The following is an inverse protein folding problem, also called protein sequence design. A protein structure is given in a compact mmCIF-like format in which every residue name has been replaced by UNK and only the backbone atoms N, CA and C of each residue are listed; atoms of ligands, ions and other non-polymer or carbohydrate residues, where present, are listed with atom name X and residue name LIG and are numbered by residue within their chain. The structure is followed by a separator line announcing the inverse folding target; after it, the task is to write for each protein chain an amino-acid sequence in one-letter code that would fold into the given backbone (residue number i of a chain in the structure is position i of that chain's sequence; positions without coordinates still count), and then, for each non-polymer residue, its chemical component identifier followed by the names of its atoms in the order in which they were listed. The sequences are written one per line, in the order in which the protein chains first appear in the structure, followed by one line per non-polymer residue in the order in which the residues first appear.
data_IF_965838659252
#
_entry.id   IF_965838659252
#
_cell.length_a   1.000
_cell.length_b   1.000
_cell.length_c   1.000
_cell.angle_alpha   90.00
_cell.angle_beta   90.00
_cell.angle_gamma   90.00
#
_symmetry.space_group_name_H-M   'P 1'
#
loop_
_entity.id
_entity.type
_entity.pdbx_description
1 polymer ?
#
# COMPACT_ATOMS: atom_id res chain seq x y z
N UNK A 1 -34.42 39.88 -10.58
CA UNK A 1 -34.11 38.08 -10.63
C UNK A 1 -32.82 38.38 -11.58
N UNK A 2 -31.47 38.32 -10.85
CA UNK A 2 -30.65 37.77 -11.43
C UNK A 2 -29.75 36.45 -10.38
N UNK A 3 -29.84 35.87 -11.67
CA UNK A 3 -29.29 34.21 -11.29
C UNK A 3 -27.71 34.81 -11.34
N UNK A 4 -27.34 34.36 -10.10
CA UNK A 4 -25.59 34.06 -9.98
C UNK A 4 -25.14 33.06 -10.37
N UNK A 5 -24.54 32.75 -11.34
CA UNK A 5 -23.92 31.66 -12.00
C UNK A 5 -22.71 31.45 -11.19
N UNK A 6 -22.71 30.63 -10.16
CA UNK A 6 -22.09 29.96 -9.45
C UNK A 6 -21.32 28.56 -10.37
N UNK A 7 -20.53 29.60 -11.28
CA UNK A 7 -19.33 28.16 -12.19
C UNK A 7 -18.74 28.11 -11.06
N UNK A 8 -19.07 26.54 -10.71
CA UNK A 8 -18.37 25.44 -9.84
C UNK A 8 -17.03 25.38 -10.57
N UNK A 9 -16.13 26.04 -10.52
CA UNK A 9 -14.84 26.28 -10.42
C UNK A 9 -14.10 25.08 -10.11
N UNK A 10 -13.72 23.61 -10.96
CA UNK A 10 -13.33 22.92 -10.82
C UNK A 10 -11.84 22.87 -10.44
N UNK A 11 -12.14 22.65 -8.96
CA UNK A 11 -10.36 23.12 -7.89
C UNK A 11 -9.59 21.96 -8.92
N UNK A 12 -8.33 22.14 -9.07
CA UNK A 12 -7.65 21.71 -9.83
C UNK A 12 -6.74 20.90 -8.96
N UNK A 13 -6.11 20.11 -9.48
CA UNK A 13 -5.57 18.79 -8.53
C UNK A 13 -4.46 19.01 -8.22
N UNK A 14 -3.79 19.71 -6.84
CA UNK A 14 -2.69 20.13 -6.20
C UNK A 14 -1.87 19.04 -5.38
N UNK A 15 -0.50 18.77 -6.54
CA UNK A 15 0.43 17.59 -5.71
C UNK A 15 1.10 17.89 -4.57
N UNK A 16 0.70 19.32 -4.14
CA UNK A 16 1.84 20.09 -2.85
C UNK A 16 0.97 19.11 -2.08
N UNK A 17 1.92 18.46 -0.59
CA UNK A 17 1.25 18.25 0.07
C UNK A 17 1.09 19.29 1.54
N UNK A 18 -0.50 19.44 2.23
CA UNK A 18 -0.65 20.39 3.06
C UNK A 18 -0.54 19.13 4.51
N UNK A 19 -0.35 20.15 5.64
CA UNK A 19 0.05 19.35 7.22
C UNK A 19 -1.00 18.15 7.47
N UNK A 20 -2.65 18.40 6.48
CA UNK A 20 -3.54 17.49 7.00
C UNK A 20 -3.15 16.54 6.31
N UNK A 21 -2.62 16.43 4.76
CA UNK A 21 -2.37 15.31 4.00
C UNK A 21 -1.31 14.27 5.37
N UNK A 22 -0.07 14.65 5.43
CA UNK A 22 0.93 14.35 6.12
C UNK A 22 0.49 13.60 7.44
N UNK A 23 -0.14 14.52 8.03
CA UNK A 23 -0.88 13.81 9.47
C UNK A 23 -1.42 12.96 9.14
N UNK A 24 -2.58 12.50 8.14
CA UNK A 24 -3.42 11.51 7.84
C UNK A 24 -2.73 10.41 7.41
N UNK A 25 -1.58 10.56 6.13
CA UNK A 25 -0.89 9.65 6.03
C UNK A 25 -0.26 9.31 7.12
N UNK A 26 0.61 9.82 8.11
CA UNK A 26 1.08 9.01 9.07
C UNK A 26 0.39 8.44 9.90
N UNK A 27 -1.09 8.63 10.31
CA UNK A 27 -2.33 7.31 10.93
C UNK A 27 -2.34 6.49 10.35
N UNK A 28 -2.57 6.60 9.00
CA UNK A 28 -2.39 5.12 8.06
C UNK A 28 -1.21 4.53 8.35
N UNK A 29 -0.56 4.81 8.23
CA UNK A 29 1.13 4.38 8.63
C UNK A 29 1.19 3.68 9.79
N UNK A 30 0.67 4.50 11.42
CA UNK A 30 0.88 3.99 12.47
C UNK A 30 -0.07 2.95 12.50
N UNK A 31 -1.61 2.57 12.29
CA UNK A 31 -2.32 1.78 12.14
C UNK A 31 -1.71 0.63 11.41
N UNK A 32 -1.39 0.59 10.24
CA UNK A 32 -1.02 -0.54 9.42
C UNK A 32 0.30 -0.86 10.02
N UNK A 33 1.21 0.02 10.99
CA UNK A 33 2.81 -0.44 11.52
C UNK A 33 2.22 -1.03 12.44
N UNK A 34 1.61 -1.33 13.40
CA UNK A 34 0.90 -1.77 14.68
C UNK A 34 0.19 -3.03 13.65
N UNK A 35 -0.30 -3.36 12.93
CA UNK A 35 -1.57 -4.34 12.20
C UNK A 35 0.29 -5.38 11.31
N UNK A 36 1.24 -4.27 10.69
CA UNK A 36 2.58 -5.24 10.46
C UNK A 36 2.62 -5.82 11.25
N UNK A 37 2.90 -5.02 12.50
CA UNK A 37 3.80 -5.69 13.71
C UNK A 37 3.33 -7.23 14.30
N UNK A 38 1.64 -6.73 14.80
CA UNK A 38 0.52 -7.97 15.19
C UNK A 38 0.52 -8.93 14.13
N UNK A 39 1.15 -8.81 13.04
CA UNK A 39 0.98 -10.30 12.28
C UNK A 39 2.43 -10.90 12.21
N UNK A 40 3.56 -9.85 12.34
CA UNK A 40 4.67 -10.62 12.71
C UNK A 40 4.79 -11.79 13.47
N UNK A 41 3.82 -11.63 14.30
CA UNK A 41 3.58 -12.41 15.79
C UNK A 41 2.84 -13.93 15.53
N UNK A 42 2.29 -13.41 14.29
CA UNK A 42 1.42 -15.29 14.10
C UNK A 42 1.94 -15.40 12.93
N UNK A 43 2.72 -14.41 11.67
CA UNK A 43 2.58 -14.98 10.62
C UNK A 43 3.71 -16.39 10.56
N UNK A 44 4.71 -16.44 11.48
CA UNK A 44 5.50 -17.71 11.48
C UNK A 44 4.61 -18.90 10.92
N UNK A 45 3.63 -19.27 11.23
CA UNK A 45 3.03 -21.04 11.35
C UNK A 45 2.34 -20.64 9.95
N UNK A 46 1.55 -19.68 9.37
CA UNK A 46 1.33 -19.57 8.58
C UNK A 46 2.16 -19.78 7.23
N UNK A 47 3.07 -18.67 7.55
CA UNK A 47 3.87 -18.93 6.42
C UNK A 47 4.78 -20.27 6.12
N UNK A 48 5.35 -21.07 6.94
CA UNK A 48 5.92 -21.81 6.92
C UNK A 48 5.21 -23.45 6.04
N UNK A 49 3.56 -23.30 6.95
CA UNK A 49 2.21 -24.02 5.81
C UNK A 49 2.50 -23.76 4.52
N UNK A 50 2.60 -22.42 3.86
CA UNK A 50 1.98 -22.37 2.53
C UNK A 50 3.21 -22.61 1.83
N UNK A 51 4.69 -22.28 2.72
CA UNK A 51 6.17 -22.84 2.07
C UNK A 51 5.99 -24.40 1.65
N UNK A 52 5.99 -25.23 2.95
CA UNK A 52 5.82 -26.41 2.71
C UNK A 52 4.88 -26.95 1.66
N UNK A 53 3.70 -26.41 1.42
CA UNK A 53 2.52 -26.65 0.03
C UNK A 53 3.92 -26.84 -0.94
N UNK A 54 4.27 -25.55 -1.19
CA UNK A 54 5.04 -25.38 -2.53
C UNK A 54 6.27 -24.14 -1.94
N UNK A 55 7.41 -24.09 -2.36
CA UNK A 55 8.46 -23.06 -2.50
C UNK A 55 8.06 -21.80 -2.95
N UNK A 56 7.68 -20.80 -2.40
CA UNK A 56 7.41 -19.59 -2.88
C UNK A 56 5.83 -19.02 -2.64
N UNK A 57 5.31 -20.17 -2.19
CA UNK A 57 3.74 -19.92 -1.53
C UNK A 57 3.77 -19.22 -0.45
N UNK A 58 4.61 -18.70 0.25
CA UNK A 58 4.46 -17.74 1.55
C UNK A 58 3.94 -16.02 1.16
N UNK A 59 5.05 -16.30 -0.14
CA UNK A 59 4.85 -14.86 -0.53
C UNK A 59 2.99 -14.44 -1.11
N UNK A 60 2.03 -15.32 -0.67
CA UNK A 60 0.92 -15.00 -0.90
C UNK A 60 0.14 -14.60 0.28
N UNK A 61 1.05 -14.58 1.45
CA UNK A 61 0.96 -13.86 2.76
C UNK A 61 1.75 -12.72 2.77
N UNK A 62 2.29 -12.35 1.93
CA UNK A 62 3.07 -10.94 2.09
C UNK A 62 2.03 -9.76 1.29
N UNK A 63 0.55 -9.47 1.48
CA UNK A 63 0.14 -8.68 1.72
C UNK A 63 -0.31 -8.15 2.90
N UNK A 64 0.09 -8.64 3.90
CA UNK A 64 -0.54 -8.10 5.15
C UNK A 64 0.60 -6.98 5.67
N UNK A 65 2.07 -6.79 4.67
CA UNK A 65 2.28 -5.72 4.70
C UNK A 65 2.63 -4.50 4.06
N UNK A 66 1.89 -5.13 2.96
CA UNK A 66 1.83 -4.27 1.78
C UNK A 66 1.17 -2.89 1.30
N UNK A 67 0.41 -2.47 2.54
CA UNK A 67 -1.23 -2.21 2.51
C UNK A 67 -1.37 -0.90 2.45
N UNK A 68 -0.58 -0.20 3.39
CA UNK A 68 -0.16 1.10 3.99
C UNK A 68 -0.06 1.66 2.81
N UNK A 69 1.21 1.96 2.30
CA UNK A 69 1.19 2.50 0.73
C UNK A 69 -0.01 3.05 -0.04
N UNK A 70 -0.76 2.04 -0.70
CA UNK A 70 -1.72 1.98 -1.73
C UNK A 70 -2.60 2.63 -0.84
N UNK A 71 -3.17 2.30 0.63
CA UNK A 71 -4.13 2.63 0.98
C UNK A 71 -4.10 4.43 1.31
N UNK A 72 -2.65 4.68 1.97
CA UNK A 72 -2.87 6.26 1.94
C UNK A 72 -2.51 6.67 0.58
N UNK A 73 -2.14 6.48 0.13
CA UNK A 73 -2.02 7.20 -1.39
C UNK A 73 -3.40 6.74 -1.81
N UNK A 74 -4.42 5.93 -2.24
CA UNK A 74 -5.85 6.56 -2.57
C UNK A 74 -5.96 7.39 -1.90
N UNK A 75 -6.33 7.88 -0.64
CA UNK A 75 -6.87 8.57 0.72
C UNK A 75 -6.28 10.03 0.12
N UNK A 76 -5.09 9.93 0.26
CA UNK A 76 -4.24 11.83 0.03
C UNK A 76 -4.01 11.91 -1.20
N UNK A 77 -3.90 11.07 -2.18
CA UNK A 77 -3.73 11.25 -3.57
C UNK A 77 -2.44 12.19 -3.68
N UNK A 78 -1.60 11.96 -3.50
CA UNK A 78 -0.25 12.71 -3.74
C UNK A 78 1.33 11.96 -3.91
N UNK A 79 1.43 12.32 -4.73
CA UNK A 79 3.03 11.87 -5.27
C UNK A 79 3.78 11.66 -3.86
N UNK A 80 4.70 10.60 -3.80
CA UNK A 80 4.96 10.42 -2.18
C UNK A 80 4.46 9.41 -1.58
N UNK A 81 2.84 9.35 -1.28
CA UNK A 81 2.31 9.15 -0.31
C UNK A 81 2.28 7.45 0.19
N UNK A 82 2.61 6.82 -0.75
CA UNK A 82 2.66 5.51 -0.83
C UNK A 82 4.04 5.08 -0.29
N UNK A 83 4.62 5.67 -0.93
CA UNK A 83 6.39 5.37 -0.24
C UNK A 83 6.48 5.97 0.99
N UNK A 84 5.82 7.28 1.71
CA UNK A 84 5.70 7.62 2.98
C UNK A 84 5.42 6.83 3.87
N UNK A 85 3.75 6.76 3.45
CA UNK A 85 3.35 5.58 4.61
C UNK A 85 4.15 4.22 4.64
N UNK A 86 4.15 3.54 3.93
CA UNK A 86 5.19 2.15 3.40
C UNK A 86 6.22 1.98 4.41
N UNK A 87 6.84 3.12 4.46
CA UNK A 87 8.05 3.43 5.06
C UNK A 87 8.19 3.72 6.52
N UNK A 88 7.22 4.63 6.88
CA UNK A 88 6.87 4.75 7.94
C UNK A 88 6.52 3.46 8.74
N UNK A 89 5.30 3.19 8.04
CA UNK A 89 4.50 1.78 8.48
C UNK A 89 5.87 0.80 9.46
N UNK A 90 6.57 0.01 8.17
CA UNK A 90 7.71 -0.83 8.69
C UNK A 90 8.66 0.18 9.73
N UNK A 91 9.10 1.17 9.57
CA UNK A 91 9.71 1.88 10.10
C UNK A 91 8.83 2.12 11.67
N UNK A 92 7.72 1.76 12.07
CA UNK A 92 7.20 1.74 13.18
C UNK A 92 7.62 -0.28 13.90
N UNK A 93 6.88 -0.92 12.37
CA UNK A 93 7.20 -2.36 12.92
C UNK A 93 8.84 -2.71 13.53
N UNK A 94 9.20 -2.41 12.98
CA UNK A 94 10.64 -2.83 13.84
C UNK A 94 10.99 -2.04 14.50
N UNK A 95 10.66 -0.54 15.26
CA UNK A 95 10.49 -0.15 16.58
C UNK A 95 9.98 -0.78 17.52
N UNK A 96 9.21 -1.54 17.29
CA UNK A 96 8.00 -2.33 18.23
C UNK A 96 8.75 -3.60 18.65
N UNK A 97 9.81 -3.59 17.70
CA UNK A 97 10.46 -4.88 17.67
C UNK A 97 9.77 -6.38 17.20
N UNK A 98 10.59 -7.40 15.95
CA UNK A 98 9.93 -8.30 15.32
C UNK A 98 11.62 -9.06 15.57
N UNK A 99 10.96 -10.37 14.65
CA UNK A 99 12.19 -11.36 14.46
C UNK A 99 13.25 -10.75 12.69
N UNK A 100 12.51 -10.25 12.02
CA UNK A 100 12.77 -10.20 10.78
C UNK A 100 13.94 -8.68 10.45
N UNK A 101 14.02 -7.70 11.86
CA UNK A 101 15.12 -7.20 11.62
C UNK A 101 15.23 -5.79 10.61
N UNK A 102 16.30 -5.27 10.44
CA UNK A 102 16.38 -4.12 10.13
C UNK A 102 16.41 -4.26 8.26
N UNK A 103 16.58 -5.36 8.01
CA UNK A 103 16.64 -5.86 6.68
C UNK A 103 15.20 -6.03 5.75
N UNK A 104 14.97 -7.59 6.91
CA UNK A 104 13.24 -7.94 6.68
C UNK A 104 12.13 -6.73 7.13
N UNK A 105 12.27 -5.95 7.86
CA UNK A 105 11.43 -4.87 7.87
C UNK A 105 11.45 -3.47 7.04
N UNK A 106 12.79 -2.95 7.59
CA UNK A 106 12.57 -1.13 7.29
C UNK A 106 13.23 -1.33 5.49
N UNK A 107 13.84 -2.11 5.13
CA UNK A 107 14.91 -2.14 3.82
C UNK A 107 13.38 -2.73 2.58
N UNK A 108 13.06 -3.72 3.38
CA UNK A 108 11.68 -4.56 2.39
C UNK A 108 11.12 -3.30 2.30
N UNK A 109 10.27 -2.99 3.11
CA UNK A 109 9.22 -1.86 3.42
C UNK A 109 9.55 -0.54 2.31
N UNK A 110 10.53 0.04 2.43
CA UNK A 110 10.96 0.94 1.36
C UNK A 110 10.78 0.32 0.02
N UNK A 111 11.42 -0.41 -0.43
CA UNK A 111 11.34 -1.07 -1.53
C UNK A 111 9.54 -1.85 -1.88
N UNK A 112 9.01 -2.30 -1.07
CA UNK A 112 7.38 -2.25 -1.09
C UNK A 112 6.92 -0.92 -1.53
N UNK A 113 7.15 -0.46 -0.69
CA UNK A 113 6.72 1.13 -0.92
C UNK A 113 6.97 2.17 -2.25
N UNK A 114 8.77 2.14 -2.67
CA UNK A 114 8.57 2.38 -3.98
C UNK A 114 7.63 1.12 -4.75
N UNK A 115 7.84 0.26 -4.76
CA UNK A 115 6.79 -0.87 -5.86
C UNK A 115 5.56 -0.10 -6.31
N UNK A 116 4.63 0.02 -4.97
CA UNK A 116 3.21 0.79 -4.62
C UNK A 116 3.65 2.12 -5.36
N UNK A 117 4.40 3.04 -4.96
CA UNK A 117 4.82 4.68 -5.59
C UNK A 117 4.64 4.47 -7.37
N UNK A 118 5.38 3.42 -7.89
CA UNK A 118 5.76 3.43 -9.19
C UNK A 118 4.35 2.91 -9.76
N UNK A 119 4.10 2.12 -9.14
CA UNK A 119 2.29 1.70 -9.35
C UNK A 119 1.30 2.85 -10.32
N UNK A 120 1.22 3.96 -9.24
CA UNK A 120 0.49 5.13 -9.31
C UNK A 120 1.32 6.37 -10.11
N UNK A 121 2.68 6.41 -10.31
CA UNK A 121 3.38 6.88 -11.34
C UNK A 121 3.31 6.27 -12.86
N UNK A 122 2.54 5.64 -12.56
CA UNK A 122 2.58 5.11 -14.19
C UNK A 122 1.24 5.95 -14.78
N UNK A 123 0.15 5.76 -13.75
CA UNK A 123 -0.77 6.54 -14.25
C UNK A 123 -0.92 8.24 -14.37
N UNK A 124 0.39 8.69 -13.88
CA UNK A 124 1.00 10.07 -13.75
C UNK A 124 0.06 10.58 -11.99
N UNK A 125 -0.01 9.99 -11.63
CA UNK A 125 -0.82 10.25 -10.45
C UNK A 125 -2.17 10.88 -10.80
N UNK A 126 -2.98 10.85 -12.40
CA UNK A 126 -4.04 11.30 -12.63
C UNK A 126 -5.26 10.03 -12.24
N UNK A 127 -5.41 8.85 -11.48
CA UNK A 127 -6.00 7.63 -11.74
C UNK A 127 -5.92 7.29 -9.91
N UNK A 128 -6.87 7.25 -9.36
CA UNK A 128 -7.34 7.00 -7.98
C UNK A 128 -8.79 6.06 -7.90
N UNK A 129 -8.52 4.90 -9.00
CA UNK A 129 -9.64 3.79 -9.03
C UNK A 129 -9.09 2.41 -8.87
N UNK A 130 -10.22 1.36 -9.07
CA UNK A 130 -9.70 -0.05 -8.64
C UNK A 130 -8.61 -0.41 -9.32
N UNK A 131 -8.27 -0.23 -10.52
CA UNK A 131 -7.31 -0.45 -11.42
C UNK A 131 -5.83 -0.01 -10.83
N UNK A 132 -5.99 1.26 -10.46
CA UNK A 132 -4.63 1.97 -10.09
C UNK A 132 -3.84 1.44 -9.03
N UNK A 133 -5.32 1.31 -7.93
CA UNK A 133 -4.73 0.87 -6.53
C UNK A 133 -4.65 -0.73 -6.88
N UNK A 134 -5.08 -1.69 -7.63
CA UNK A 134 -4.79 -3.05 -7.49
C UNK A 134 -3.18 -2.91 -8.11
N UNK A 135 -2.88 -2.02 -9.16
CA UNK A 135 -1.96 -2.02 -10.05
C UNK A 135 -0.64 -1.62 -8.78
N UNK A 136 -0.90 -0.65 -7.99
CA UNK A 136 -0.11 -0.21 -7.22
C UNK A 136 0.33 -1.38 -5.58
N UNK A 137 -0.52 -2.08 -5.59
CA UNK A 137 -0.44 -3.16 -4.59
C UNK A 137 -0.04 -4.32 -5.38
N UNK A 138 -0.29 -4.21 -6.63
CA UNK A 138 0.72 -5.43 -7.62
C UNK A 138 2.21 -5.21 -7.44
N UNK A 139 2.63 -4.07 -7.51
CA UNK A 139 3.70 -3.80 -7.67
C UNK A 139 4.59 -3.31 -6.58
N UNK A 140 3.89 -3.12 -5.68
CA UNK A 140 3.97 -3.18 -4.27
C UNK A 140 4.88 -5.12 -3.76
N UNK A 141 3.99 -5.76 -3.93
CA UNK A 141 4.26 -6.92 -4.16
C UNK A 141 5.13 -7.65 -4.96
N UNK A 142 5.46 -7.22 -6.27
CA UNK A 142 7.10 -7.31 -6.92
C UNK A 142 8.14 -6.73 -6.49
N UNK A 143 7.57 -5.54 -5.88
CA UNK A 143 9.21 -5.21 -4.92
C UNK A 143 9.30 -5.72 -4.22
N UNK A 144 8.60 -6.12 -3.05
CA UNK A 144 9.23 -7.38 -2.64
C UNK A 144 9.61 -8.85 -2.69
N UNK A 145 9.05 -8.79 -3.92
CA UNK A 145 9.56 -10.50 -4.16
C UNK A 145 11.35 -9.94 -4.76
N UNK A 146 11.28 -8.95 -5.41
CA UNK A 146 13.07 -8.50 -6.25
C UNK A 146 13.76 -8.34 -4.62
N UNK A 147 13.27 -7.72 -4.00
CA UNK A 147 14.39 -7.79 -2.36
C UNK A 147 14.40 -9.05 -2.12
N UNK A 148 13.48 -10.19 -1.81
CA UNK A 148 13.95 -11.66 -1.46
C UNK A 148 14.73 -12.00 -2.30
N UNK A 149 14.34 -12.00 -3.57
CA UNK A 149 15.48 -12.72 -4.74
C UNK A 149 16.54 -12.45 -4.63
N UNK A 150 17.12 -10.62 -4.34
CA UNK A 150 18.26 -10.21 -4.09
C UNK A 150 19.12 -10.73 -2.71
N UNK A 151 18.42 -10.96 -1.55
CA UNK A 151 18.35 -10.85 -0.72
C UNK A 151 19.17 -12.79 -0.14
N UNK A 152 18.06 -13.79 -1.13
CA UNK A 152 18.55 -14.93 -1.09
C UNK A 152 18.94 -15.44 -2.59
N UNK A 153 20.19 -15.65 -2.57
CA UNK A 153 20.84 -15.94 -3.89
C UNK A 153 20.96 -17.53 -4.02
N UNK A 154 20.65 -18.16 -2.90
CA UNK A 154 20.68 -19.77 -3.14
C UNK A 154 19.35 -20.06 -3.32
N UNK A 155 17.95 -19.69 -3.55
CA UNK A 155 16.97 -19.74 -4.18
C UNK A 155 16.64 -20.00 -5.60
N UNK A 156 16.22 -21.36 -6.02
CA UNK A 156 16.41 -21.59 -7.44
C UNK A 156 15.49 -20.40 -8.00
N UNK A 157 15.40 -20.16 -9.37
CA UNK A 157 15.00 -19.77 -10.53
C UNK A 157 13.41 -19.88 -10.25
N UNK A 158 13.06 -21.47 -10.39
CA UNK A 158 11.48 -21.52 -10.00
C UNK A 158 11.27 -21.40 -9.03
N UNK A 159 11.54 -21.14 -7.64
CA UNK A 159 11.43 -20.55 -5.92
C UNK A 159 10.46 -19.27 -6.04
N UNK A 160 11.97 -18.50 -7.04
CA UNK A 160 12.15 -16.94 -7.15
C UNK A 160 10.36 -16.36 -7.58
N UNK A 161 10.37 -16.87 -9.06
CA UNK A 161 9.36 -17.11 -9.94
C UNK A 161 7.91 -16.94 -9.20
N UNK A 162 7.65 -18.47 -8.65
CA UNK A 162 6.60 -18.64 -7.71
C UNK A 162 6.40 -17.32 -6.78
N UNK A 163 7.61 -16.85 -5.43
CA UNK A 163 7.49 -16.19 -5.16
C UNK A 163 7.03 -14.85 -5.65
N UNK A 164 7.56 -14.42 -6.45
CA UNK A 164 7.32 -12.88 -7.34
C UNK A 164 6.01 -12.68 -7.76
N UNK A 165 5.49 -14.14 -8.32
CA UNK A 165 3.82 -13.84 -8.68
C UNK A 165 3.00 -14.02 -7.72
N UNK A 166 3.21 -15.08 -6.42
CA UNK A 166 2.49 -14.97 -5.37
C UNK A 166 2.28 -13.46 -4.94
N UNK A 167 3.48 -13.04 -4.48
CA UNK A 167 3.59 -11.84 -3.90
C UNK A 167 2.73 -10.60 -4.60
N UNK A 168 3.05 -10.36 -6.13
CA UNK A 168 2.51 -9.61 -6.83
C UNK A 168 0.83 -9.79 -6.81
N UNK A 169 0.21 -11.00 -6.96
CA UNK A 169 -1.29 -11.57 -7.16
C UNK A 169 -1.70 -10.98 -5.23
N UNK A 170 -0.96 -11.32 -4.14
CA UNK A 170 -1.39 -11.19 -2.76
C UNK A 170 -1.59 -9.92 -3.04
N UNK A 171 -0.68 -9.22 -3.21
CA UNK A 171 -0.55 -7.47 -2.99
C UNK A 171 -1.73 -6.84 -3.82
N UNK A 172 -2.10 -7.69 -5.49
CA UNK A 172 -3.07 -6.75 -6.07
C UNK A 172 -4.26 -7.24 -5.49
N UNK A 173 -4.34 -8.31 -4.44
CA UNK A 173 -5.75 -8.60 -4.39
C UNK A 173 -6.08 -7.79 -2.94
N UNK A 174 -5.37 -8.42 -2.00
CA UNK A 174 -5.44 -7.30 -0.62
C UNK A 174 -5.07 -5.95 -0.65
N UNK A 175 -3.52 -5.57 -0.62
CA UNK A 175 -3.34 -4.02 -0.98
C UNK A 175 -3.60 -3.16 -1.78
N UNK A 176 -4.41 -4.17 -2.85
CA UNK A 176 -4.53 -3.18 -3.77
C UNK A 176 -6.00 -3.27 -3.45
N UNK A 177 -6.78 -4.32 -4.22
CA UNK A 177 -8.48 -3.99 -4.92
C UNK A 177 -9.05 -3.90 -3.17
N UNK A 178 -8.98 -4.47 -2.20
CA UNK A 178 -9.62 -4.87 -1.15
C UNK A 178 -8.72 -3.18 -0.46
N UNK A 179 -8.10 -3.06 0.09
CA UNK A 179 -7.72 -1.62 0.17
C UNK A 179 -8.70 -0.57 -0.63
N UNK A 180 -8.65 -0.54 -1.80
CA UNK A 180 -9.51 0.91 -2.47
C UNK A 180 -11.16 0.67 -2.20
N UNK A 181 -11.79 -0.81 -1.63
CA UNK A 181 -13.29 -0.56 -0.72
C UNK A 181 -12.99 -0.45 0.56
N UNK A 182 -12.21 -0.48 1.12
CA UNK A 182 -11.71 -0.05 2.21
C UNK A 182 -12.34 1.69 2.23
N UNK A 183 -11.65 1.71 1.35
CA UNK A 183 -11.08 3.47 1.48
C UNK A 183 -12.62 4.22 0.76
N UNK A 184 -13.73 3.43 -0.03
CA UNK A 184 -14.91 3.89 -0.45
C UNK A 184 -15.70 3.30 0.89
N UNK A 185 -15.57 2.33 1.72
CA UNK A 185 -16.10 1.97 2.78
C UNK A 185 -15.79 3.06 3.97
N UNK A 186 -14.70 3.67 3.98
CA UNK A 186 -14.51 4.74 4.89
C UNK A 186 -15.16 6.29 4.37
N UNK A 187 -14.96 6.65 2.87
CA UNK A 187 -15.44 7.97 2.49
C UNK A 187 -17.02 8.06 2.84
N UNK A 188 -17.36 6.57 2.75
CA UNK A 188 -18.95 7.12 2.84
C UNK A 188 -19.51 7.56 4.76
N UNK A 189 -18.86 7.47 5.12
CA UNK A 189 -18.33 7.92 6.73
C UNK A 189 -18.57 9.25 6.42
N UNK A 190 -17.69 10.04 6.25
CA UNK A 190 -17.40 11.26 5.82
C UNK A 190 -16.78 11.85 6.35
N UNK A 191 -15.37 10.95 6.93
CA UNK A 191 -14.47 11.19 7.44
C UNK A 191 -13.30 11.61 6.57
N UNK A 192 -13.72 10.98 5.41
CA UNK A 192 -12.76 11.73 4.35
C UNK A 192 -13.08 13.26 3.59
N UNK A 193 -14.27 14.15 3.87
CA UNK A 193 -14.88 14.68 2.93
C UNK A 193 -13.39 15.94 3.07
N UNK A 194 -12.79 16.37 3.93
CA UNK A 194 -11.81 17.36 3.87
C UNK A 194 -10.86 16.61 2.90
N UNK A 195 -10.83 15.91 2.07
CA UNK A 195 -9.86 15.08 0.82
C UNK A 195 -10.36 15.29 -0.32
N UNK A 196 -9.55 15.12 -1.40
CA UNK A 196 -10.46 14.85 -2.58
C UNK A 196 -10.95 13.44 -2.86
N UNK A 197 -10.71 12.33 -1.97
CA UNK A 197 -10.92 10.85 -1.91
C UNK A 197 -12.39 10.85 -1.41
N UNK A 198 -12.85 11.78 -0.57
CA UNK A 198 -14.32 11.61 0.16
C UNK A 198 -15.32 12.63 -1.15
N UNK A 199 -14.64 13.67 -1.51
CA UNK A 199 -15.39 14.62 -2.72
C UNK A 199 -15.31 14.22 -3.81
N UNK A 200 -15.15 13.22 -4.27
CA UNK A 200 -15.59 12.34 -5.43
C UNK A 200 -17.01 11.01 -5.35
N UNK A 201 -16.85 11.40 -4.08
CA UNK A 201 -18.32 9.59 -3.96
C UNK A 201 -19.52 10.48 -3.91
N UNK A 202 -19.60 12.03 -3.60
CA UNK A 202 -20.83 12.89 -3.54
C UNK A 202 -21.04 13.00 -4.86
N UNK A 203 -20.67 13.01 -6.27
CA UNK A 203 -20.60 13.34 -7.24
C UNK A 203 -21.65 11.93 -7.70
N UNK A 204 -21.27 10.79 -7.73
CA UNK A 204 -21.99 9.86 -8.29
C UNK A 204 -22.97 9.25 -7.61
#
# INVERSE_FOLDING_TARGET
MTEENQSSAVRKHNNKWRVVDIVVAAIIAVASGVIFWGWDIVCTAPLALFEAVTPGFEGLLNAFWLFAGPLAAIIVRKPGAALFAETLAAALELTMGNQWGVGGSLIVGIVQGLGAEIGLAIFAYKKWDLLSTTISGALAGVGCGLYYWLTNPAWSALRVSIYLIASAISGAVLAGAVMYLLQVAIAKTGVLDRFESGRTQELV
#
